data_IF_317748427449
#
_entry.id   IF_317748427449
#
_cell.length_a   1.000
_cell.length_b   1.000
_cell.length_c   1.000
_cell.angle_alpha   90.00
_cell.angle_beta   90.00
_cell.angle_gamma   90.00
#
_symmetry.space_group_name_H-M   'P 1'
#
loop_
_entity.id
_entity.type
_entity.pdbx_description
1 polymer ?
#
# COMPACT_ATOMS: atom_id res chain seq x y z
N UNK A 1 -23.58 33.59 -2.43
CA UNK A 1 -22.54 34.14 -1.14
C UNK A 1 -23.01 35.15 -0.21
N UNK A 2 -22.26 35.21 0.66
CA UNK A 2 -22.42 36.48 1.93
C UNK A 2 -21.24 37.24 1.43
N UNK A 3 -21.87 38.51 1.91
CA UNK A 3 -21.06 39.68 1.41
C UNK A 3 -20.22 39.72 3.13
N UNK A 4 -18.71 39.79 2.97
CA UNK A 4 -17.67 40.01 3.87
C UNK A 4 -18.10 41.02 4.63
N UNK A 5 -18.84 42.53 4.43
CA UNK A 5 -18.48 43.29 5.24
C UNK A 5 -20.00 43.54 5.85
N UNK A 6 -21.22 43.29 5.44
CA UNK A 6 -22.75 43.21 5.80
C UNK A 6 -23.40 42.29 5.96
N UNK A 7 -22.86 40.77 5.55
CA UNK A 7 -23.69 39.54 5.51
C UNK A 7 -24.63 38.97 4.36
N UNK A 8 -25.49 40.52 3.59
CA UNK A 8 -26.18 40.22 2.52
C UNK A 8 -25.78 39.34 1.76
N UNK A 9 -27.08 38.53 0.92
CA UNK A 9 -26.73 37.43 0.15
C UNK A 9 -26.11 38.33 -0.89
N UNK A 10 -25.14 37.76 -1.94
CA UNK A 10 -24.52 38.85 -3.34
C UNK A 10 -24.35 37.48 -4.32
N UNK A 11 -24.58 37.78 -5.15
CA UNK A 11 -23.98 36.72 -6.19
C UNK A 11 -22.72 36.26 -6.60
N UNK A 12 -22.50 35.18 -7.04
CA UNK A 12 -20.87 34.76 -6.95
C UNK A 12 -19.95 35.61 -8.03
N UNK A 13 -21.10 36.37 -9.10
CA UNK A 13 -20.61 36.94 -10.40
C UNK A 13 -20.38 38.40 -9.90
N UNK A 14 -20.72 39.22 -8.63
CA UNK A 14 -21.05 40.40 -8.18
C UNK A 14 -19.88 40.69 -7.98
N UNK A 15 -19.68 41.94 -8.77
CA UNK A 15 -18.39 42.87 -8.40
C UNK A 15 -18.10 43.85 -7.21
N UNK A 16 -19.29 44.26 -7.02
CA UNK A 16 -19.94 45.15 -5.68
C UNK A 16 -21.07 44.43 -4.94
N UNK A 17 -20.97 44.34 -3.51
CA UNK A 17 -22.62 44.46 -2.91
C UNK A 17 -23.47 45.16 -3.01
N UNK A 18 -24.70 45.14 -3.52
CA UNK A 18 -25.74 45.74 -3.62
C UNK A 18 -25.83 46.71 -2.58
N UNK A 19 -25.95 46.01 -0.91
CA UNK A 19 -26.40 46.50 -0.27
C UNK A 19 -25.44 47.60 0.93
N UNK A 20 -23.68 47.46 0.67
CA UNK A 20 -23.09 48.22 1.51
C UNK A 20 -22.28 48.75 0.53
N UNK A 21 -21.93 48.59 -0.60
CA UNK A 21 -21.02 49.29 -1.92
C UNK A 21 -20.00 48.53 -2.03
N UNK A 22 -18.96 47.47 -0.75
CA UNK A 22 -18.19 46.82 -0.79
C UNK A 22 -17.50 46.47 -2.33
N UNK A 23 -16.27 46.81 -2.87
CA UNK A 23 -15.71 45.85 -4.20
C UNK A 23 -15.59 44.62 -3.52
N UNK A 24 -16.52 43.41 -4.57
CA UNK A 24 -16.27 42.16 -4.02
C UNK A 24 -14.77 41.50 -4.96
N UNK A 25 -14.23 41.76 -6.15
CA UNK A 25 -13.39 41.43 -6.81
C UNK A 25 -12.03 41.66 -6.44
N UNK A 26 -11.64 42.68 -5.77
CA UNK A 26 -10.63 43.14 -4.21
C UNK A 26 -10.72 42.40 -3.31
N UNK A 27 -11.58 41.65 -2.70
CA UNK A 27 -11.73 41.29 -1.31
C UNK A 27 -11.54 40.20 -1.56
N UNK A 28 -10.62 39.61 -0.47
CA UNK A 28 -9.43 38.65 -0.29
C UNK A 28 -10.69 37.63 -0.29
N UNK A 29 -11.11 37.77 1.64
CA UNK A 29 -12.01 36.47 2.17
C UNK A 29 -13.17 36.54 0.87
N UNK A 30 -14.05 37.36 0.38
CA UNK A 30 -14.90 36.77 -0.82
C UNK A 30 -14.71 36.05 -1.76
N UNK A 31 -13.13 36.32 -2.50
CA UNK A 31 -12.36 35.55 -3.49
C UNK A 31 -12.00 34.02 -3.19
N UNK A 32 -11.14 34.33 -1.90
CA UNK A 32 -11.50 32.71 -1.01
C UNK A 32 -12.49 32.03 -0.86
N UNK A 33 -13.52 32.73 -0.30
CA UNK A 33 -14.64 31.33 -0.51
C UNK A 33 -15.33 31.36 -1.77
N UNK A 34 -15.09 32.07 -2.76
CA UNK A 34 -15.53 31.77 -4.34
C UNK A 34 -14.81 30.24 -4.70
N UNK A 35 -13.31 30.70 -3.95
CA UNK A 35 -12.50 28.97 -4.54
C UNK A 35 -12.76 28.10 -3.71
N UNK A 36 -13.24 28.51 -2.68
CA UNK A 36 -13.02 27.28 -1.86
C UNK A 36 -14.27 26.63 -2.55
N UNK A 37 -15.72 27.17 -2.47
CA UNK A 37 -16.54 26.49 -3.15
C UNK A 37 -16.59 26.20 -4.81
N UNK A 38 -15.93 26.77 -5.45
CA UNK A 38 -15.29 26.11 -6.96
C UNK A 38 -14.54 24.86 -6.61
N UNK A 39 -13.84 24.53 -5.48
CA UNK A 39 -12.78 23.49 -5.39
C UNK A 39 -13.54 22.41 -5.12
N UNK A 40 -14.70 22.83 -3.67
CA UNK A 40 -15.77 21.73 -4.12
C UNK A 40 -16.23 21.32 -4.44
N UNK A 41 -16.94 21.85 -5.63
CA UNK A 41 -17.56 21.36 -6.84
C UNK A 41 -16.55 20.94 -7.82
N UNK A 42 -15.61 21.23 -7.66
CA UNK A 42 -14.17 20.02 -8.23
C UNK A 42 -13.83 21.06 -9.48
N UNK A 43 -13.80 22.40 -9.64
CA UNK A 43 -13.94 22.82 -10.61
C UNK A 43 -12.51 23.65 -10.11
N UNK A 44 -11.85 22.58 -10.55
CA UNK A 44 -10.24 22.59 -9.36
C UNK A 44 -9.64 24.31 -10.55
N UNK A 45 -9.59 24.48 -12.10
CA UNK A 45 -8.77 25.10 -12.45
C UNK A 45 -9.27 26.76 -11.93
N UNK A 46 -10.64 26.82 -12.36
CA UNK A 46 -11.25 27.99 -11.86
C UNK A 46 -11.04 28.56 -10.22
N UNK A 47 -10.78 27.61 -9.50
CA UNK A 47 -10.38 27.61 -8.14
C UNK A 47 -8.99 28.27 -8.20
N UNK A 48 -7.98 27.87 -8.83
CA UNK A 48 -6.85 28.08 -8.76
C UNK A 48 -6.48 29.63 -9.43
N UNK A 49 -7.36 29.83 -10.35
CA UNK A 49 -7.54 31.35 -10.86
C UNK A 49 -8.12 32.57 -10.26
N UNK A 50 -8.99 32.25 -9.26
CA UNK A 50 -9.48 32.94 -8.36
C UNK A 50 -8.53 33.40 -6.87
N UNK A 51 -8.08 31.88 -6.62
CA UNK A 51 -7.06 32.26 -5.66
C UNK A 51 -5.77 32.78 -5.92
N UNK A 52 -5.32 32.75 -7.44
CA UNK A 52 -4.32 33.76 -7.67
C UNK A 52 -4.74 34.98 -8.01
N UNK A 53 -5.65 35.96 -8.08
CA UNK A 53 -6.17 36.83 -8.18
C UNK A 53 -5.88 37.27 -6.59
N UNK A 54 -6.95 36.46 -5.50
CA UNK A 54 -6.91 36.77 -4.21
C UNK A 54 -5.52 36.71 -3.62
N UNK A 55 -4.42 36.28 -4.27
CA UNK A 55 -3.49 36.34 -4.19
C UNK A 55 -2.25 37.41 -4.54
N UNK A 56 -2.66 37.95 -5.20
CA UNK A 56 -2.18 38.74 -6.05
C UNK A 56 -2.44 39.96 -5.13
N UNK A 57 -3.63 40.50 -5.06
CA UNK A 57 -3.98 41.58 -3.66
C UNK A 57 -3.71 41.59 -2.48
N UNK A 58 -2.98 40.08 -2.46
CA UNK A 58 -2.47 40.08 -0.58
C UNK A 58 -1.84 38.51 -0.56
N UNK A 59 -0.48 39.07 -1.03
CA UNK A 59 0.80 38.24 -1.41
C UNK A 59 0.84 37.27 -0.02
N UNK A 60 0.78 38.01 1.17
CA UNK A 60 0.69 37.26 2.78
C UNK A 60 -0.44 36.36 2.97
N UNK A 61 -1.37 36.16 2.25
CA UNK A 61 -2.39 35.40 2.11
C UNK A 61 -2.55 34.04 3.00
N UNK A 62 -2.01 33.46 3.86
CA UNK A 62 -1.35 31.81 4.45
C UNK A 62 -2.25 31.52 3.94
N UNK A 63 -3.87 31.18 4.29
CA UNK A 63 -4.88 30.32 3.90
C UNK A 63 -4.98 30.39 2.53
N UNK A 64 -5.31 31.58 1.78
CA UNK A 64 -4.81 31.58 0.02
C UNK A 64 -4.08 30.00 -0.42
N UNK A 65 -2.90 30.38 -0.24
CA UNK A 65 -1.74 29.78 -0.22
C UNK A 65 -1.65 28.37 0.14
N UNK A 66 -2.74 28.16 1.33
CA UNK A 66 -2.72 27.03 2.04
C UNK A 66 -3.49 25.83 0.98
N UNK A 67 -5.04 26.84 0.86
CA UNK A 67 -5.79 25.87 0.07
C UNK A 67 -5.46 25.67 -1.48
N UNK A 68 -4.78 27.06 -2.41
CA UNK A 68 -4.12 26.65 -3.15
C UNK A 68 -3.17 25.57 -3.75
N UNK A 69 -2.55 25.52 -2.61
CA UNK A 69 -1.21 24.03 -2.49
C UNK A 69 -2.73 22.81 -2.40
N UNK A 70 -3.49 23.02 -1.74
CA UNK A 70 -4.65 21.44 -1.81
C UNK A 70 -5.43 21.78 -3.16
N UNK A 71 -5.39 22.54 -3.75
CA UNK A 71 -5.71 22.07 -5.36
C UNK A 71 -4.68 21.94 -6.28
N UNK A 72 -4.05 22.35 -5.70
CA UNK A 72 -2.27 21.95 -6.92
C UNK A 72 -2.09 20.47 -6.61
N UNK A 73 -2.33 20.11 -5.72
CA UNK A 73 -1.93 18.68 -5.01
C UNK A 73 -2.86 17.30 -5.34
N UNK A 74 -4.22 18.22 -5.28
CA UNK A 74 -5.08 17.47 -5.70
C UNK A 74 -5.25 17.02 -7.59
N UNK A 75 -4.86 18.25 -8.16
CA UNK A 75 -4.84 17.92 -9.77
C UNK A 75 -3.34 17.28 -9.83
N UNK A 76 -2.75 17.28 -9.24
CA UNK A 76 -1.16 16.16 -9.51
C UNK A 76 -0.12 17.13 -9.41
N UNK A 77 -0.08 18.73 -9.51
CA UNK A 77 0.69 19.49 -9.25
C UNK A 77 1.71 19.53 -8.17
N UNK A 78 1.89 18.68 -8.20
CA UNK A 78 2.79 18.49 -6.72
C UNK A 78 4.18 19.25 -5.98
N UNK A 79 5.15 20.21 -7.07
CA UNK A 79 5.84 20.66 -7.13
C UNK A 79 5.50 22.37 -6.86
N UNK A 80 4.43 22.72 -7.49
CA UNK A 80 3.55 23.75 -7.64
C UNK A 80 3.11 23.95 -6.21
N UNK A 81 2.13 22.85 -5.82
CA UNK A 81 1.88 22.41 -4.14
C UNK A 81 2.90 22.81 -2.80
N UNK A 82 3.82 21.62 -3.39
CA UNK A 82 5.23 22.49 -2.44
C UNK A 82 5.50 23.65 -2.33
N UNK A 83 5.45 24.76 -3.34
CA UNK A 83 5.75 25.81 -3.24
C UNK A 83 5.24 26.60 -2.88
N UNK A 84 3.40 26.54 -3.08
CA UNK A 84 1.94 27.05 -2.38
C UNK A 84 2.22 27.02 -0.64
N UNK A 85 2.66 25.31 -0.28
CA UNK A 85 2.47 24.99 1.20
C UNK A 85 3.82 25.65 1.56
N UNK A 86 4.89 25.63 1.08
CA UNK A 86 5.93 26.80 1.45
C UNK A 86 5.79 27.95 2.02
N UNK A 87 5.17 28.71 1.27
CA UNK A 87 4.20 30.25 1.23
C UNK A 87 3.05 30.52 2.76
N UNK A 88 2.32 29.43 1.94
CA UNK A 88 1.15 29.45 3.44
C UNK A 88 2.16 29.22 5.11
N UNK A 89 3.22 28.78 4.99
CA UNK A 89 3.77 28.98 6.82
C UNK A 89 4.33 29.98 7.13
N UNK A 90 4.30 30.68 6.20
CA UNK A 90 4.47 32.51 6.54
C UNK A 90 3.26 32.95 6.91
N UNK A 91 3.55 33.36 8.67
CA UNK A 91 2.53 34.07 9.24
C UNK A 91 1.24 32.87 10.06
N UNK A 92 1.11 31.63 9.27
CA UNK A 92 0.05 30.30 10.09
C UNK A 92 0.44 30.22 11.46
N UNK A 93 -1.08 30.82 12.01
CA UNK A 93 -0.81 30.30 13.06
C UNK A 93 -0.87 28.78 13.77
N UNK A 94 -1.37 27.89 12.61
CA UNK A 94 -1.31 26.33 13.25
C UNK A 94 -0.92 25.70 11.64
N UNK A 95 0.31 25.62 11.68
CA UNK A 95 1.38 25.35 10.71
C UNK A 95 1.15 23.62 10.55
N UNK A 96 0.73 22.80 11.65
CA UNK A 96 0.53 21.69 11.49
C UNK A 96 -0.43 20.83 10.57
N UNK A 97 -1.40 21.76 9.52
CA UNK A 97 -2.08 21.01 8.90
C UNK A 97 -1.02 21.09 7.22
N UNK A 98 0.14 22.28 7.47
CA UNK A 98 0.71 22.94 6.69
C UNK A 98 1.88 22.04 6.05
N UNK A 99 2.61 21.69 7.49
CA UNK A 99 3.74 20.43 7.35
C UNK A 99 3.16 19.21 6.84
N UNK A 100 1.91 19.25 7.32
CA UNK A 100 1.56 17.74 7.10
C UNK A 100 0.81 17.54 5.49
N UNK A 101 0.56 18.15 4.93
CA UNK A 101 0.24 18.30 3.25
C UNK A 101 1.39 18.82 2.56
N UNK A 102 2.29 19.55 3.17
CA UNK A 102 4.15 19.60 2.45
C UNK A 102 4.35 18.71 1.98
N UNK A 103 4.99 17.75 3.68
CA UNK A 103 5.14 16.21 3.74
C UNK A 103 4.59 15.21 2.46
N UNK A 104 3.18 15.42 2.50
CA UNK A 104 2.97 14.11 1.61
C UNK A 104 2.74 14.98 0.26
N UNK A 105 3.30 15.84 -0.13
CA UNK A 105 3.38 16.68 -1.35
C UNK A 105 5.04 16.08 -2.04
N UNK A 106 5.77 16.49 -1.09
CA UNK A 106 7.28 15.92 -1.08
C UNK A 106 7.58 14.37 -1.04
N UNK A 107 6.47 13.91 -0.62
CA UNK A 107 6.39 12.18 -0.61
C UNK A 107 6.41 12.18 -2.32
N UNK A 108 5.09 12.55 -2.57
CA UNK A 108 4.66 12.29 -3.99
C UNK A 108 5.78 12.81 -4.40
N UNK A 109 6.63 13.81 -4.81
CA UNK A 109 7.57 13.94 -5.76
C UNK A 109 8.86 13.04 -5.63
N UNK A 110 8.79 12.53 -4.35
CA UNK A 110 9.75 11.38 -4.07
C UNK A 110 11.07 12.36 -3.51
N UNK A 111 10.80 13.30 -2.84
CA UNK A 111 11.82 14.32 -2.08
C UNK A 111 11.65 13.38 -0.67
N UNK A 112 12.55 12.40 -0.65
CA UNK A 112 11.97 12.05 0.71
C UNK A 112 12.83 12.17 2.19
N UNK A 113 13.88 12.90 1.99
CA UNK A 113 14.34 13.48 2.81
C UNK A 113 13.47 14.77 3.76
N UNK A 114 13.07 15.87 2.72
CA UNK A 114 12.25 17.08 2.85
C UNK A 114 10.52 16.31 3.39
N UNK A 115 10.56 15.07 2.77
CA UNK A 115 9.28 15.32 3.52
C UNK A 115 9.33 14.10 5.06
N UNK A 116 9.75 13.84 5.54
CA UNK A 116 10.76 13.28 6.46
C UNK A 116 11.07 14.51 7.43
N UNK A 117 10.98 15.98 7.45
CA UNK A 117 11.50 17.00 7.97
C UNK A 117 9.95 17.59 7.81
N UNK A 118 9.25 17.95 6.78
CA UNK A 118 8.14 18.19 7.29
C UNK A 118 6.71 17.73 8.00
N UNK A 119 7.25 16.11 7.75
CA UNK A 119 6.34 15.05 9.46
C UNK A 119 7.26 15.04 10.24
N UNK A 120 8.38 15.30 10.62
CA UNK A 120 9.01 15.62 12.33
C UNK A 120 8.11 16.69 12.53
N UNK A 121 8.57 18.24 11.52
CA UNK A 121 7.92 19.47 12.30
C UNK A 121 6.05 19.42 12.61
N UNK A 122 5.71 18.23 11.63
CA UNK A 122 4.04 18.51 11.60
C UNK A 122 3.92 17.40 13.10
N UNK A 123 4.56 16.70 13.49
CA UNK A 123 4.81 15.57 14.84
C UNK A 123 5.03 16.34 15.93
N UNK A 124 6.06 17.17 15.78
CA UNK A 124 6.48 18.31 17.19
C UNK A 124 5.46 19.36 17.31
N UNK A 125 4.37 19.77 16.51
CA UNK A 125 3.48 20.36 16.80
C UNK A 125 1.94 19.11 17.25
N UNK A 126 1.75 18.62 16.59
CA UNK A 126 0.91 17.26 17.49
C UNK A 126 1.56 16.22 17.54
N UNK A 127 1.72 16.07 18.08
CA UNK A 127 2.57 14.08 18.72
C UNK A 127 1.89 13.10 18.97
N UNK A 128 0.13 13.53 19.08
CA UNK A 128 -0.58 12.95 18.89
C UNK A 128 -1.77 12.30 17.73
N UNK A 129 -0.85 13.07 16.32
CA UNK A 129 -1.35 12.39 15.24
C UNK A 129 -0.48 11.30 14.81
N UNK A 130 -1.45 9.72 14.61
CA UNK A 130 -0.61 8.71 14.50
C UNK A 130 -0.73 8.63 12.72
N UNK A 131 -1.73 9.03 12.24
CA UNK A 131 -1.43 9.28 11.11
C UNK A 131 0.53 10.52 10.11
N UNK A 132 0.29 11.08 11.18
CA UNK A 132 1.86 11.79 10.63
C UNK A 132 3.00 10.90 11.19
N UNK A 133 2.81 9.87 12.31
CA UNK A 133 3.68 8.91 12.46
C UNK A 133 3.59 7.75 11.20
N UNK A 134 2.56 7.37 10.80
CA UNK A 134 2.27 6.23 10.22
C UNK A 134 3.78 6.59 8.40
N UNK A 135 3.60 8.22 8.11
CA UNK A 135 3.96 8.78 7.15
C UNK A 135 5.21 8.88 7.16
N UNK A 136 5.31 9.10 8.41
CA UNK A 136 7.03 9.45 8.52
C UNK A 136 7.42 8.49 8.63
N UNK A 137 6.94 7.20 9.08
CA UNK A 137 7.43 5.36 8.57
C UNK A 137 7.28 5.05 7.14
N UNK A 138 6.96 5.39 6.34
CA UNK A 138 6.52 5.13 5.14
C UNK A 138 7.91 6.08 3.81
N UNK A 139 8.13 7.16 5.21
CA UNK A 139 9.06 8.29 4.13
C UNK A 139 10.65 7.60 4.30
N UNK A 140 10.90 6.98 5.65
CA UNK A 140 11.77 6.27 6.03
C UNK A 140 11.83 5.15 5.42
N UNK A 141 10.90 4.08 5.28
CA UNK A 141 10.68 2.88 3.74
C UNK A 141 11.15 2.94 2.70
N UNK A 142 10.63 4.37 2.01
CA UNK A 142 11.17 4.96 1.14
C UNK A 142 12.95 4.59 1.16
N UNK A 143 13.40 5.05 1.58
CA UNK A 143 14.80 5.45 2.26
C UNK A 143 15.35 4.27 2.18
N UNK A 144 14.30 2.86 2.45
CA UNK A 144 15.08 1.84 3.28
C UNK A 144 16.04 1.79 4.78
N UNK A 145 15.50 2.94 5.39
CA UNK A 145 15.94 3.49 6.88
C UNK A 145 15.06 2.43 7.72
N UNK A 146 15.23 1.44 7.56
CA UNK A 146 14.41 0.36 8.36
C UNK A 146 14.04 0.38 9.89
N UNK A 147 15.22 1.03 10.53
CA UNK A 147 14.65 1.23 12.32
C UNK A 147 14.14 2.68 12.42
N UNK A 148 14.28 3.27 11.39
CA UNK A 148 13.80 4.71 11.73
C UNK A 148 12.22 4.93 11.27
N UNK A 149 11.87 3.63 10.43
CA UNK A 149 10.96 3.62 10.01
C UNK A 149 10.13 2.57 11.03
N UNK A 150 10.38 1.46 11.38
CA UNK A 150 9.64 0.50 12.75
C UNK A 150 9.36 1.57 13.90
N UNK A 151 10.60 2.70 14.15
CA UNK A 151 10.15 3.34 15.42
C UNK A 151 9.27 4.32 15.04
N UNK A 152 9.18 4.75 13.83
CA UNK A 152 7.88 5.86 13.74
C UNK A 152 6.65 4.82 13.69
N UNK A 153 6.57 3.90 13.32
CA UNK A 153 5.02 2.76 13.39
C UNK A 153 4.41 2.53 14.39
N UNK A 154 5.68 1.92 15.00
CA UNK A 154 5.58 1.43 16.59
C UNK A 154 5.18 2.45 17.29
N UNK A 155 5.27 3.70 17.23
CA UNK A 155 4.95 5.18 18.10
C UNK A 155 2.81 5.44 17.80
N UNK A 156 3.05 5.30 16.00
CA UNK A 156 1.66 5.35 15.33
C UNK A 156 0.76 4.19 15.70
N UNK A 157 1.60 3.45 16.01
CA UNK A 157 0.64 2.24 16.78
C UNK A 157 -0.12 2.38 18.27
N UNK A 158 1.21 2.79 18.86
CA UNK A 158 0.84 3.11 20.56
C UNK A 158 0.16 4.51 20.71
N UNK A 159 -0.27 5.27 19.79
CA UNK A 159 -1.21 6.40 19.63
C UNK A 159 -2.69 5.74 19.37
N UNK A 160 -2.69 4.80 18.23
CA UNK A 160 -3.83 3.82 17.56
C UNK A 160 -3.67 2.71 17.54
N UNK A 161 -3.75 1.79 18.64
CA UNK A 161 -4.06 0.47 18.29
C UNK A 161 -4.97 -0.43 17.73
N UNK A 162 -5.70 0.19 16.90
CA UNK A 162 -6.79 0.00 15.69
C UNK A 162 -5.84 0.76 14.51
N UNK A 163 -5.28 1.39 14.51
CA UNK A 163 -5.06 1.64 13.16
C UNK A 163 -4.37 0.40 11.96
N UNK A 164 -5.12 -0.03 11.50
CA UNK A 164 -5.03 -1.23 10.48
C UNK A 164 -3.56 -0.60 9.50
N UNK A 165 -3.68 0.24 9.05
CA UNK A 165 -2.62 0.20 7.87
C UNK A 165 -1.20 0.88 8.41
N UNK A 166 -0.99 1.02 9.41
CA UNK A 166 0.19 1.38 10.66
C UNK A 166 0.68 -0.36 10.89
N UNK A 167 -0.28 -0.86 11.34
CA UNK A 167 -0.18 -2.17 12.06
C UNK A 167 0.43 -2.98 11.16
N UNK A 168 -0.11 -3.18 9.57
CA UNK A 168 0.33 -3.86 8.25
C UNK A 168 1.20 -3.76 8.37
N UNK A 169 1.74 -2.50 8.01
CA UNK A 169 3.65 -1.99 7.43
C UNK A 169 4.24 -2.17 8.72
N UNK A 170 3.72 -2.39 9.90
CA UNK A 170 4.75 -3.17 10.83
C UNK A 170 5.07 -3.94 10.54
N UNK A 171 4.53 -5.20 10.66
CA UNK A 171 4.45 -6.20 10.44
C UNK A 171 5.21 -6.34 9.19
N UNK A 172 5.12 -6.02 8.58
CA UNK A 172 6.11 -6.03 7.14
C UNK A 172 7.31 -5.88 7.38
N UNK A 173 7.36 -4.28 8.52
CA UNK A 173 8.93 -4.14 8.73
C UNK A 173 9.33 -5.70 9.47
N UNK A 174 8.84 -5.86 10.75
CA UNK A 174 8.86 -7.08 12.05
C UNK A 174 9.59 -8.35 10.76
N UNK A 175 8.99 -9.10 10.08
CA UNK A 175 9.05 -9.52 8.70
C UNK A 175 10.21 -9.92 8.26
N UNK A 176 10.35 -8.55 7.92
CA UNK A 176 12.05 -8.12 7.05
C UNK A 176 13.26 -7.85 8.19
N UNK A 177 13.06 -8.12 9.13
CA UNK A 177 14.05 -7.43 10.24
C UNK A 177 13.98 -9.21 10.72
N UNK A 178 13.60 -10.34 10.51
CA UNK A 178 13.21 -11.50 11.01
C UNK A 178 12.57 -12.22 12.31
N UNK A 179 12.08 -10.80 12.73
CA UNK A 179 11.43 -11.21 13.65
C UNK A 179 10.24 -11.60 13.44
N UNK A 180 9.75 -12.91 12.92
CA UNK A 180 8.64 -13.25 12.32
C UNK A 180 7.47 -13.83 13.67
N UNK A 181 7.52 -13.53 14.61
CA UNK A 181 6.80 -13.89 16.14
C UNK A 181 6.14 -12.57 16.35
N UNK A 182 6.92 -11.50 16.20
CA UNK A 182 6.37 -10.24 16.56
C UNK A 182 5.27 -9.76 15.13
N UNK A 183 5.57 -10.15 13.96
CA UNK A 183 4.84 -9.92 12.59
C UNK A 183 3.32 -10.37 12.89
N UNK A 184 3.86 -12.20 13.07
CA UNK A 184 2.33 -12.86 13.26
C UNK A 184 1.56 -12.15 14.03
N UNK A 185 1.96 -11.63 15.69
CA UNK A 185 0.90 -10.88 16.21
C UNK A 185 0.58 -9.59 15.78
N UNK A 186 1.18 -8.83 15.07
CA UNK A 186 0.90 -7.80 14.12
C UNK A 186 -0.19 -8.14 13.47
N UNK A 187 0.06 -9.12 12.44
CA UNK A 187 -0.79 -9.47 11.28
C UNK A 187 -2.02 -10.08 12.01
N UNK A 188 -2.36 -10.93 13.11
CA UNK A 188 -3.55 -11.11 13.62
C UNK A 188 -4.25 -9.90 14.61
N UNK A 189 -3.74 -9.14 15.18
CA UNK A 189 -4.44 -7.59 15.32
C UNK A 189 -5.06 -7.30 14.12
N UNK A 190 -4.35 -7.02 13.00
CA UNK A 190 -5.23 -6.70 11.47
C UNK A 190 -5.77 -7.36 11.61
N UNK A 191 -6.33 -8.77 11.53
CA UNK A 191 -7.39 -9.30 10.93
C UNK A 191 -8.65 -9.25 12.00
N UNK A 192 -8.24 -9.34 13.28
CA UNK A 192 -9.28 -8.84 14.37
C UNK A 192 -9.84 -7.81 14.43
N UNK A 193 -9.31 -6.83 13.54
CA UNK A 193 -9.71 -4.90 13.35
C UNK A 193 -10.41 -4.95 11.88
N UNK A 194 -9.55 -5.58 11.33
CA UNK A 194 -10.34 -6.05 9.24
C UNK A 194 -10.21 -6.94 8.96
N UNK A 195 -11.58 -7.89 9.14
CA UNK A 195 -11.17 -9.69 9.11
C UNK A 195 -11.51 -9.66 7.32
N UNK A 196 -11.97 -8.74 6.64
CA UNK A 196 -11.93 -8.68 5.37
C UNK A 196 -9.93 -8.23 4.46
N UNK A 197 -9.31 -8.04 5.39
CA UNK A 197 -8.15 -7.51 4.41
C UNK A 197 -6.98 -8.92 4.30
N UNK A 198 -7.69 -9.24 2.40
CA UNK A 198 -6.73 -10.43 2.63
C UNK A 198 -5.20 -10.15 2.22
N UNK A 199 -4.80 -9.12 1.97
CA UNK A 199 -3.74 -8.37 2.27
C UNK A 199 -2.58 -9.03 3.38
N UNK A 200 -3.24 -8.64 4.12
CA UNK A 200 -2.52 -8.82 5.86
C UNK A 200 -2.67 -10.47 6.32
N UNK A 201 -4.05 -10.95 5.67
CA UNK A 201 -4.07 -13.09 5.89
C UNK A 201 -3.12 -13.17 5.05
N UNK A 202 -2.51 -13.05 4.34
CA UNK A 202 -1.57 -13.78 3.18
C UNK A 202 -0.07 -13.38 3.86
N UNK A 203 -0.20 -12.00 4.32
CA UNK A 203 1.72 -12.56 4.81
C UNK A 203 1.43 -12.98 6.17
N UNK A 204 0.77 -13.11 7.15
CA UNK A 204 0.16 -13.81 8.06
C UNK A 204 0.47 -15.27 8.18
N UNK A 205 -0.23 -16.06 6.59
CA UNK A 205 0.49 -16.98 6.35
C UNK A 205 1.92 -17.22 6.09
N UNK A 206 2.46 -16.49 5.31
CA UNK A 206 3.86 -16.16 4.96
C UNK A 206 4.61 -16.03 5.92
N UNK A 207 4.32 -15.50 7.59
CA UNK A 207 5.05 -15.59 8.61
C UNK A 207 4.58 -16.53 9.22
N UNK A 208 3.93 -17.29 9.60
CA UNK A 208 3.71 -18.15 9.77
C UNK A 208 4.34 -19.74 9.17
N UNK A 209 4.60 -19.52 7.63
CA UNK A 209 5.21 -21.09 7.26
C UNK A 209 6.89 -20.21 7.39
N UNK A 210 7.37 -19.21 7.56
CA UNK A 210 8.78 -19.13 7.71
C UNK A 210 8.84 -19.53 9.28
N UNK A 211 8.16 -19.08 10.14
CA UNK A 211 7.90 -19.76 11.34
C UNK A 211 8.23 -21.45 11.76
N UNK A 212 7.45 -22.04 10.20
CA UNK A 212 7.39 -23.65 10.45
C UNK A 212 6.04 -23.82 11.16
N UNK A 213 5.27 -22.80 11.53
CA UNK A 213 3.75 -23.52 11.87
C UNK A 213 2.44 -23.58 9.89
N UNK A 214 2.97 -24.71 9.77
CA UNK A 214 2.52 -24.65 8.87
C UNK A 214 1.33 -25.53 8.57
N UNK A 215 0.57 -26.19 9.35
CA UNK A 215 -1.06 -25.80 9.74
C UNK A 215 -1.74 -24.72 9.94
N UNK A 216 -1.40 -24.19 10.23
CA UNK A 216 -2.05 -22.40 10.51
C UNK A 216 -1.72 -21.53 9.35
N UNK A 217 -0.23 -21.68 8.22
CA UNK A 217 -0.01 -21.07 7.31
C UNK A 217 -1.20 -21.57 6.11
N UNK A 218 -1.21 -22.77 6.26
CA UNK A 218 -2.07 -23.27 5.44
C UNK A 218 -3.49 -22.94 5.23
N UNK A 219 -4.24 -23.04 6.98
CA UNK A 219 -5.42 -22.34 7.11
C UNK A 219 -5.59 -20.87 6.50
N UNK A 220 -4.53 -20.06 6.98
CA UNK A 220 -4.73 -18.47 6.19
C UNK A 220 -4.68 -18.68 4.70
N UNK A 221 -4.04 -19.49 3.87
CA UNK A 221 -3.21 -19.48 2.29
C UNK A 221 -5.03 -19.79 1.71
N UNK A 222 -5.74 -20.91 2.83
CA UNK A 222 -6.99 -21.06 1.85
C UNK A 222 -8.28 -20.30 2.65
N UNK A 223 -8.07 -19.31 3.75
CA UNK A 223 -8.98 -18.07 3.77
C UNK A 223 -8.56 -17.21 2.72
N UNK A 224 -7.36 -16.94 1.92
CA UNK A 224 -7.06 -15.82 1.15
C UNK A 224 -7.90 -16.42 -0.20
N UNK A 225 -7.54 -17.70 -0.81
CA UNK A 225 -8.17 -18.19 -2.21
C UNK A 225 -9.32 -18.37 -1.86
N UNK A 226 -10.37 -18.47 -0.38
CA UNK A 226 -11.30 -18.15 -0.81
C UNK A 226 -12.19 -16.68 -0.85
N UNK A 227 -11.12 -15.46 -0.36
CA UNK A 227 -11.44 -14.43 -0.27
C UNK A 227 -11.20 -13.71 -1.71
N UNK A 228 -10.41 -14.47 -2.02
CA UNK A 228 -9.61 -14.16 -3.51
C UNK A 228 -9.26 -14.55 -4.41
N UNK A 229 -10.17 -15.36 -5.00
CA UNK A 229 -10.00 -16.52 -5.50
C UNK A 229 -9.49 -16.77 -7.35
N UNK A 230 -9.39 -14.90 -7.62
CA UNK A 230 -8.29 -15.01 -8.69
C UNK A 230 -6.69 -14.88 -8.37
N UNK A 231 -6.57 -14.54 -6.87
CA UNK A 231 -4.58 -14.61 -6.57
C UNK A 231 -3.98 -15.95 -6.61
N UNK A 232 -3.13 -16.15 -7.45
CA UNK A 232 -2.65 -17.02 -7.78
C UNK A 232 -1.65 -17.73 -6.35
N UNK A 233 -0.84 -16.65 -5.89
CA UNK A 233 0.27 -16.62 -4.69
C UNK A 233 -0.72 -18.05 -3.89
N UNK A 234 -1.65 -17.47 -3.25
CA UNK A 234 -2.46 -17.97 -2.29
C UNK A 234 -2.21 -19.86 -2.54
N UNK A 235 -3.17 -20.30 -3.90
CA UNK A 235 -3.38 -21.83 -3.83
C UNK A 235 -1.45 -22.64 -3.97
N UNK A 236 -0.60 -21.70 -4.26
CA UNK A 236 0.50 -22.07 -4.72
C UNK A 236 0.92 -22.26 -3.08
N UNK A 237 0.98 -21.31 -2.13
CA UNK A 237 1.61 -21.07 -1.18
C UNK A 237 0.73 -22.53 0.02
N UNK A 238 -0.30 -22.87 -0.15
CA UNK A 238 -1.28 -23.46 0.38
C UNK A 238 -0.76 -25.15 -0.23
N UNK A 239 -0.58 -25.41 -1.20
CA UNK A 239 0.66 -26.36 -1.88
C UNK A 239 1.60 -26.28 -1.10
N UNK A 240 2.23 -25.43 -1.17
CA UNK A 240 3.97 -25.56 -0.09
C UNK A 240 3.65 -26.17 1.52
N UNK A 241 2.44 -25.88 1.74
CA UNK A 241 2.66 -26.21 3.30
C UNK A 241 2.25 -27.67 3.33
N UNK A 242 1.36 -27.76 2.45
CA UNK A 242 0.59 -29.24 2.34
C UNK A 242 1.84 -30.22 2.02
N UNK A 243 3.04 -30.07 0.99
CA UNK A 243 4.12 -30.42 0.46
C UNK A 243 4.38 -30.72 2.10
N UNK A 244 5.12 -29.47 2.67
CA UNK A 244 5.80 -29.62 3.61
C UNK A 244 5.62 -30.50 5.05
N UNK A 245 3.98 -30.63 5.08
CA UNK A 245 3.31 -31.45 5.87
C UNK A 245 3.14 -32.99 5.12
N UNK A 246 3.74 -33.31 4.21
CA UNK A 246 3.64 -35.22 3.20
C UNK A 246 2.68 -34.77 3.00
N UNK A 247 1.44 -34.25 2.78
CA UNK A 247 0.10 -34.22 2.13
C UNK A 247 0.09 -34.07 0.80
N UNK A 248 0.72 -34.67 0.11
CA UNK A 248 1.16 -34.81 -1.52
C UNK A 248 -0.32 -34.11 -2.02
N UNK A 249 -1.54 -35.38 -1.70
CA UNK A 249 -1.84 -35.42 -2.64
C UNK A 249 -3.02 -34.12 -2.85
N UNK A 250 -3.15 -33.33 -1.31
CA UNK A 250 -3.89 -32.11 -1.07
C UNK A 250 -2.80 -31.10 -1.82
N UNK A 251 -1.53 -31.27 -1.85
CA UNK A 251 -0.46 -30.26 -2.78
C UNK A 251 -0.97 -30.24 -3.95
N UNK A 252 -1.14 -31.50 -4.64
CA UNK A 252 -0.87 -31.79 -6.10
C UNK A 252 -2.80 -30.70 -6.40
N UNK A 253 -3.51 -30.76 -5.50
CA UNK A 253 -5.12 -30.60 -5.91
C UNK A 253 -4.60 -28.82 -5.88
N UNK A 254 -4.09 -28.15 -4.96
CA UNK A 254 -3.84 -26.77 -4.80
C UNK A 254 -2.87 -26.48 -5.83
N UNK A 255 -1.77 -26.92 -5.97
CA UNK A 255 -1.02 -26.27 -7.34
C UNK A 255 -1.93 -26.39 -8.88
N UNK A 256 -3.09 -27.64 -8.79
CA UNK A 256 -3.72 -27.23 -10.01
C UNK A 256 -4.64 -26.19 -10.27
N UNK A 257 -4.89 -26.06 -9.01
CA UNK A 257 -6.10 -24.89 -8.55
C UNK A 257 -5.35 -23.14 -8.96
N UNK A 258 -4.05 -23.28 -8.58
CA UNK A 258 -3.13 -22.13 -8.89
C UNK A 258 -2.72 -22.35 -10.87
N UNK A 259 -2.74 -23.15 -11.31
CA UNK A 259 -2.85 -23.72 -12.81
C UNK A 259 -4.05 -23.31 -13.72
N UNK A 260 -4.80 -23.29 -13.25
CA UNK A 260 -6.18 -22.58 -13.99
C UNK A 260 -6.08 -21.04 -13.93
N UNK A 261 -5.16 -20.69 -13.23
CA UNK A 261 -5.07 -19.14 -13.09
C UNK A 261 -3.92 -18.92 -13.71
N UNK A 262 -2.48 -19.57 -13.49
CA UNK A 262 -1.83 -19.53 -14.58
C UNK A 262 -1.24 -20.63 -15.28
N UNK A 263 -1.66 -21.19 -16.43
CA UNK A 263 -1.47 -22.48 -17.29
C UNK A 263 -0.30 -22.69 -17.63
N UNK A 264 0.85 -21.42 -17.56
CA UNK A 264 2.04 -21.54 -18.16
C UNK A 264 3.17 -21.29 -16.88
N UNK A 265 2.79 -21.96 -15.68
CA UNK A 265 3.87 -21.89 -14.78
C UNK A 265 4.25 -23.38 -14.68
N UNK A 266 5.49 -23.70 -15.18
CA UNK A 266 6.41 -24.45 -15.28
C UNK A 266 6.92 -25.12 -13.87
N UNK A 267 7.13 -24.00 -12.77
CA UNK A 267 8.05 -24.46 -11.81
C UNK A 267 6.52 -25.61 -10.76
N UNK A 268 5.21 -25.01 -10.91
CA UNK A 268 4.44 -25.38 -10.40
C UNK A 268 4.21 -26.86 -10.88
N UNK A 269 4.45 -27.30 -12.39
CA UNK A 269 4.05 -28.56 -12.82
C UNK A 269 5.22 -29.42 -12.35
N UNK A 270 6.42 -28.90 -12.00
CA UNK A 270 7.55 -29.11 -11.24
C UNK A 270 7.19 -29.71 -9.74
N UNK A 271 6.28 -28.85 -8.68
CA UNK A 271 5.92 -29.35 -7.67
C UNK A 271 5.01 -30.33 -7.87
N UNK A 272 3.78 -30.44 -8.36
CA UNK A 272 3.38 -31.40 -8.72
C UNK A 272 3.63 -32.85 -9.14
N UNK A 273 4.27 -33.02 -9.75
CA UNK A 273 5.51 -34.23 -10.57
C UNK A 273 6.57 -34.55 -9.12
N UNK A 274 6.79 -33.68 -8.17
CA UNK A 274 7.76 -34.13 -7.21
C UNK A 274 6.71 -34.96 -5.99
N UNK A 275 5.61 -34.33 -5.66
CA UNK A 275 4.27 -34.59 -4.98
C UNK A 275 3.75 -35.98 -5.49
N UNK A 276 3.87 -36.30 -7.05
CA UNK A 276 3.56 -37.55 -7.49
C UNK A 276 4.11 -38.73 -7.25
N UNK A 277 5.56 -38.28 -7.34
CA UNK A 277 6.89 -39.23 -6.94
C UNK A 277 6.54 -39.42 -5.79
N UNK A 278 6.37 -39.10 -4.77
CA UNK A 278 6.29 -39.42 -3.11
C UNK A 278 4.72 -40.32 -2.85
N UNK A 279 3.57 -39.94 -4.11
CA UNK A 279 2.85 -41.21 -3.48
C UNK A 279 2.71 -42.39 -4.46
N UNK A 280 4.18 -42.94 -5.40
CA UNK A 280 4.35 -43.79 -6.55
C UNK A 280 3.14 -43.34 -7.96
N UNK A 281 2.85 -41.96 -7.76
CA UNK A 281 2.37 -41.80 -8.74
C UNK A 281 3.24 -41.84 -10.33
N UNK A 282 4.21 -42.43 -10.44
CA UNK A 282 5.05 -42.65 -11.55
C UNK A 282 4.52 -41.79 -12.92
N UNK A 283 3.72 -42.37 -13.44
CA UNK A 283 3.08 -42.23 -14.54
C UNK A 283 2.59 -40.99 -14.95
N UNK A 284 2.21 -40.19 -13.87
CA UNK A 284 1.00 -38.84 -13.66
C UNK A 284 2.25 -37.78 -13.30
N UNK A 285 3.92 -38.30 -12.82
CA UNK A 285 4.67 -37.39 -12.31
C UNK A 285 5.56 -36.83 -13.75
N UNK A 286 5.45 -38.17 -14.67
CA UNK A 286 6.19 -38.07 -15.67
C UNK A 286 5.66 -37.20 -16.67
N UNK A 287 4.02 -37.42 -16.70
CA UNK A 287 2.96 -35.76 -17.51
C UNK A 287 3.40 -34.72 -17.16
N UNK A 288 3.10 -34.23 -15.49
CA UNK A 288 3.69 -33.16 -15.18
C UNK A 288 5.07 -32.76 -15.30
N UNK A 289 6.09 -33.91 -15.36
CA UNK A 289 7.57 -33.15 -16.29
C UNK A 289 7.31 -32.84 -17.51
N UNK A 290 6.79 -33.59 -18.75
CA UNK A 290 6.83 -33.37 -19.53
C UNK A 290 5.65 -31.94 -19.74
N UNK A 291 4.89 -31.82 -19.44
CA UNK A 291 4.03 -30.39 -19.12
C UNK A 291 5.37 -29.32 -19.06
N UNK A 292 5.86 -29.10 -17.92
CA UNK A 292 7.01 -28.27 -17.21
C UNK A 292 7.89 -28.16 -18.51
N UNK A 293 8.45 -29.45 -18.93
CA UNK A 293 9.53 -28.98 -20.21
C UNK A 293 8.96 -28.65 -21.29
N UNK A 294 7.74 -29.09 -21.94
CA UNK A 294 7.08 -28.09 -22.84
C UNK A 294 6.88 -26.47 -22.79
N UNK A 295 6.82 -26.11 -21.56
CA UNK A 295 6.48 -24.88 -20.90
C UNK A 295 8.65 -24.01 -21.20
N UNK A 296 8.87 -24.83 -20.71
CA UNK A 296 10.67 -24.74 -20.20
C UNK A 296 11.69 -25.68 -20.62
N UNK A 297 11.64 -25.87 -21.56
CA UNK A 297 12.98 -26.78 -22.29
C UNK A 297 14.04 -27.33 -21.70
N UNK A 298 14.58 -25.96 -20.92
CA UNK A 298 15.93 -25.41 -19.91
C UNK A 298 15.51 -25.70 -18.45
N UNK A 299 14.64 -26.41 -17.89
CA UNK A 299 13.99 -26.17 -16.70
C UNK A 299 15.09 -27.05 -16.06
N UNK A 300 15.95 -27.05 -14.69
CA UNK A 300 17.02 -27.57 -14.54
C UNK A 300 16.32 -29.05 -14.01
N UNK A 301 15.50 -28.84 -12.71
CA UNK A 301 14.77 -29.71 -12.12
C UNK A 301 14.08 -30.31 -12.76
N UNK A 302 12.73 -29.91 -13.80
CA UNK A 302 12.15 -31.00 -14.66
C UNK A 302 13.05 -31.76 -15.24
N UNK A 303 14.65 -31.57 -16.26
CA UNK A 303 15.47 -31.93 -16.89
C UNK A 303 15.71 -33.10 -15.55
N UNK A 304 16.39 -32.81 -13.98
CA UNK A 304 16.27 -33.50 -13.12
C UNK A 304 15.72 -35.02 -12.97
N UNK A 305 14.63 -34.33 -12.67
CA UNK A 305 13.53 -35.73 -12.00
C UNK A 305 13.12 -36.39 -13.46
N UNK A 306 13.28 -35.88 -14.85
CA UNK A 306 13.15 -36.89 -15.95
C UNK A 306 13.89 -37.82 -15.82
N UNK A 307 15.12 -37.46 -15.55
CA UNK A 307 16.68 -38.71 -15.36
C UNK A 307 15.98 -39.43 -14.52
N UNK A 308 15.82 -38.67 -13.47
CA UNK A 308 15.48 -39.62 -12.24
C UNK A 308 14.64 -40.99 -12.22
N UNK A 309 13.37 -40.41 -12.71
CA UNK A 309 12.30 -40.96 -13.00
C UNK A 309 12.58 -42.43 -14.47
N UNK A 310 13.58 -41.90 -15.01
CA UNK A 310 13.95 -43.00 -16.35
C UNK A 310 14.86 -43.97 -15.52
N UNK A 311 15.58 -43.63 -14.63
CA UNK A 311 16.49 -44.91 -13.72
C UNK A 311 16.00 -45.70 -13.21
N UNK A 312 14.83 -45.26 -12.55
CA UNK A 312 13.40 -46.46 -11.34
C UNK A 312 13.10 -46.62 -12.15
N UNK A 313 12.50 -46.42 -13.76
CA UNK A 313 12.25 -47.38 -14.34
C UNK A 313 12.76 -48.83 -14.86
N UNK A 314 13.88 -48.49 -15.03
CA UNK A 314 15.03 -49.74 -15.69
C UNK A 314 14.72 -50.31 -14.36
N UNK A 315 14.08 -51.70 -14.79
CA UNK A 315 14.93 -52.93 -13.48
C UNK A 315 16.09 -53.34 -13.15
N UNK A 316 16.46 -53.37 -12.45
CA UNK A 316 17.82 -54.24 -11.71
C UNK A 316 18.04 -55.22 -12.86
N UNK A 317 18.37 -55.22 -13.69
CA UNK A 317 19.21 -56.80 -13.83
C UNK A 317 19.72 -57.30 -13.14
N UNK A 318 19.64 -58.42 -12.37
CA UNK A 318 20.32 -59.34 -11.58
C UNK A 318 21.38 -59.71 -12.35
N UNK A 319 22.80 -59.21 -11.96
CA UNK A 319 24.11 -59.81 -12.38
C UNK A 319 24.04 -61.02 -12.35
N UNK A 320 24.66 -61.88 -13.10
CA UNK A 320 24.78 -63.55 -13.41
C UNK A 320 25.93 -63.25 -12.81
#
# INVERSE_FOLDING_TARGET
MECPKCQARVAATAKFCDQCGICLVENVDFLHRKAVDLYHRGQIDEALEVWNLALASAPGFSKGHYYRGLALYDRGDLGEAVTAFQQALVGEPEPFRVYFKLGMAEYGLGNLSASVESFRKAHEINPGSAETLYRLGLSHLRMSELEAAREALEQAVAINPKYTRALYILGMVKAQQGDQGEAIDLFRRVEEVSPTYTAARFELGMALFRQGQLQEAAEQFAGVETASPRFAPAPYMLGECQRKLGDFGEAVAAYRRMLELNPDDAEAWVRIAECQMQIDMLDAAREAIDKALAISPQHTEANYLKKHLGEMATPHKPGF
#
